data_IF_361396114858
#
_entry.id   IF_361396114858
#
_cell.length_a   1.000
_cell.length_b   1.000
_cell.length_c   1.000
_cell.angle_alpha   90.00
_cell.angle_beta   90.00
_cell.angle_gamma   90.00
#
_symmetry.space_group_name_H-M   'P 1'
#
loop_
_entity.id
_entity.type
_entity.pdbx_description
1 polymer ?
#
# COMPACT_ATOMS: atom_id res chain seq x y z
N UNK A 1 70.89 39.72 19.29
CA UNK A 1 70.61 40.93 20.29
C UNK A 1 68.73 41.01 19.73
N UNK A 2 68.11 40.86 20.87
CA UNK A 2 66.62 40.46 20.97
C UNK A 2 65.77 39.93 20.23
N UNK A 3 65.53 39.25 21.06
CA UNK A 3 64.06 37.97 20.93
C UNK A 3 62.90 38.89 21.44
N UNK A 4 62.19 38.48 20.24
CA UNK A 4 60.68 38.88 20.67
C UNK A 4 59.61 38.04 20.81
N UNK A 5 58.91 37.82 21.87
CA UNK A 5 58.64 36.84 22.52
C UNK A 5 57.00 37.30 21.55
N UNK A 6 56.24 36.62 20.92
CA UNK A 6 54.87 37.02 20.83
C UNK A 6 54.06 35.51 21.94
N UNK A 7 53.17 35.92 22.13
CA UNK A 7 52.26 35.80 23.12
C UNK A 7 50.79 34.50 21.96
N UNK A 8 50.36 33.48 21.75
CA UNK A 8 49.62 32.99 21.41
C UNK A 8 48.55 33.02 22.40
N UNK A 9 47.60 33.97 22.31
CA UNK A 9 46.67 34.17 22.95
C UNK A 9 45.70 32.68 22.63
N UNK A 10 44.98 31.36 22.99
CA UNK A 10 44.56 30.18 23.29
C UNK A 10 43.37 30.83 23.73
N UNK A 11 42.06 30.96 22.58
CA UNK A 11 40.86 31.55 22.94
C UNK A 11 39.95 30.24 22.76
N UNK A 12 40.11 29.60 23.92
CA UNK A 12 39.25 28.42 24.27
C UNK A 12 37.70 28.31 24.61
N UNK A 13 37.22 28.39 23.64
CA UNK A 13 35.69 28.33 23.33
C UNK A 13 35.17 27.30 23.74
N UNK A 14 35.01 27.35 25.38
CA UNK A 14 34.22 26.14 26.16
C UNK A 14 32.74 26.05 25.57
N UNK A 15 32.58 25.11 24.60
CA UNK A 15 30.88 24.84 23.99
C UNK A 15 30.32 24.43 25.33
N UNK A 16 29.62 24.94 26.21
CA UNK A 16 28.77 24.53 26.77
C UNK A 16 27.87 23.55 26.06
N UNK A 17 28.25 22.34 25.91
CA UNK A 17 26.61 21.60 25.58
C UNK A 17 25.63 21.73 26.64
N UNK A 18 24.36 22.65 26.31
CA UNK A 18 23.77 22.55 27.75
C UNK A 18 22.72 21.06 27.38
N UNK A 19 23.37 20.03 27.97
CA UNK A 19 22.53 18.63 27.98
C UNK A 19 20.66 19.44 28.69
N UNK A 20 20.11 20.15 28.10
CA UNK A 20 18.64 19.92 28.12
C UNK A 20 18.10 18.64 28.96
N UNK A 21 18.39 18.12 30.13
CA UNK A 21 17.66 17.08 30.42
C UNK A 21 16.20 16.95 30.16
N UNK A 22 15.83 16.64 29.23
CA UNK A 22 14.41 16.17 29.15
C UNK A 22 13.94 15.57 30.49
N UNK A 23 12.79 16.19 31.75
CA UNK A 23 12.97 15.10 32.78
C UNK A 23 11.98 13.50 32.29
N UNK A 24 12.18 12.76 32.73
CA UNK A 24 11.73 11.65 32.60
C UNK A 24 10.31 11.70 32.67
N UNK A 25 9.45 11.72 31.28
CA UNK A 25 8.27 11.68 31.42
C UNK A 25 7.61 10.84 32.40
N UNK A 26 6.71 10.49 32.93
CA UNK A 26 6.50 9.13 33.59
C UNK A 26 5.44 8.48 32.41
N UNK A 27 5.50 7.26 32.23
CA UNK A 27 4.78 6.24 31.29
C UNK A 27 3.59 7.16 30.94
N UNK A 28 2.56 7.70 31.96
CA UNK A 28 1.39 8.02 31.68
C UNK A 28 0.95 9.64 31.01
N UNK A 29 2.22 10.47 31.23
CA UNK A 29 2.54 11.60 30.25
C UNK A 29 3.02 11.38 29.11
N UNK A 30 3.64 10.85 28.77
CA UNK A 30 3.79 10.16 27.33
C UNK A 30 2.67 9.64 26.25
N UNK A 31 1.70 8.64 27.45
CA UNK A 31 0.48 8.37 26.81
C UNK A 31 -0.21 9.24 26.48
N UNK A 32 -0.19 10.08 27.27
CA UNK A 32 -1.41 11.53 26.87
C UNK A 32 -0.97 12.55 25.95
N UNK A 33 0.78 12.32 26.20
CA UNK A 33 1.07 13.28 24.73
C UNK A 33 0.92 12.79 23.16
N UNK A 34 1.43 11.12 23.29
CA UNK A 34 1.06 10.38 21.75
C UNK A 34 -0.51 10.40 22.03
N UNK A 35 -1.44 10.35 22.84
CA UNK A 35 -2.86 10.44 22.13
C UNK A 35 -3.33 12.39 21.61
N UNK A 36 -2.55 13.26 22.03
CA UNK A 36 -2.43 14.29 21.72
C UNK A 36 -1.84 15.18 20.09
N UNK A 37 -0.83 14.48 20.18
CA UNK A 37 -0.30 14.42 18.76
C UNK A 37 -0.71 13.44 18.16
N UNK A 38 -1.39 12.34 18.10
CA UNK A 38 -2.39 11.60 17.30
C UNK A 38 -3.48 12.82 16.85
N UNK A 39 -3.83 13.34 17.51
CA UNK A 39 -5.25 13.96 16.95
C UNK A 39 -4.53 15.06 15.79
N UNK A 40 -3.34 15.67 16.96
CA UNK A 40 -2.93 16.53 15.84
C UNK A 40 -2.55 16.05 14.28
N UNK A 41 -1.73 14.36 14.22
CA UNK A 41 -1.56 14.27 12.85
C UNK A 41 -2.74 13.95 12.31
N UNK A 42 -3.73 13.46 12.38
CA UNK A 42 -4.99 13.10 12.03
C UNK A 42 -5.81 14.66 11.61
N UNK A 43 -5.73 15.67 12.40
CA UNK A 43 -6.28 17.03 11.76
C UNK A 43 -4.96 17.52 10.61
N UNK A 44 -4.33 17.28 11.25
CA UNK A 44 -2.93 17.40 10.15
C UNK A 44 -3.10 16.94 8.55
N UNK A 45 -3.72 15.74 8.59
CA UNK A 45 -4.36 15.01 7.33
C UNK A 45 -4.77 15.03 6.54
N UNK A 46 -6.47 15.73 7.47
CA UNK A 46 -7.68 16.02 6.96
C UNK A 46 -7.20 17.38 6.05
N UNK A 47 -6.42 18.19 6.69
CA UNK A 47 -5.65 19.33 5.70
C UNK A 47 -5.38 19.68 5.07
N UNK A 48 -4.37 18.37 4.49
CA UNK A 48 -3.50 17.84 3.34
C UNK A 48 -2.38 18.66 4.01
N UNK A 49 -1.73 18.72 5.26
CA UNK A 49 -0.44 19.09 5.96
C UNK A 49 0.24 17.23 6.60
N UNK A 50 0.82 16.79 5.25
CA UNK A 50 0.98 15.74 5.36
C UNK A 50 2.46 15.33 5.72
N UNK A 51 2.92 15.99 5.63
CA UNK A 51 4.90 16.64 6.46
C UNK A 51 4.87 16.60 8.05
N UNK A 52 3.56 17.17 8.13
CA UNK A 52 3.24 17.87 9.76
C UNK A 52 2.36 16.54 10.57
N UNK A 53 1.84 15.58 10.03
CA UNK A 53 1.07 14.48 10.26
C UNK A 53 2.22 13.22 10.61
N UNK A 54 3.32 12.95 9.66
CA UNK A 54 4.19 12.47 9.18
C UNK A 54 5.39 13.00 10.89
N UNK A 55 5.42 13.95 11.15
CA UNK A 55 6.40 14.76 12.13
C UNK A 55 5.84 14.16 13.44
N UNK A 56 4.30 14.34 13.77
CA UNK A 56 3.71 14.18 14.68
C UNK A 56 4.17 12.30 14.88
N UNK A 57 3.52 11.39 14.13
CA UNK A 57 3.93 10.43 14.62
C UNK A 57 4.92 9.66 14.46
N UNK A 58 6.13 10.33 14.17
CA UNK A 58 7.87 9.72 14.30
C UNK A 58 8.00 10.75 15.96
N UNK A 59 7.47 11.37 16.03
CA UNK A 59 7.49 12.13 17.41
C UNK A 59 6.93 11.37 18.42
N UNK A 60 5.68 10.73 18.06
CA UNK A 60 5.34 10.03 19.04
C UNK A 60 6.05 8.53 18.79
N UNK A 61 6.80 7.91 18.03
CA UNK A 61 7.25 6.91 18.41
C UNK A 61 8.65 7.04 18.96
N UNK A 62 9.02 8.01 19.18
CA UNK A 62 10.55 8.66 20.12
C UNK A 62 10.04 8.82 21.40
N UNK A 63 8.76 9.31 21.71
CA UNK A 63 8.90 9.34 23.28
C UNK A 63 7.62 8.34 23.42
N UNK A 64 7.16 7.23 23.45
CA UNK A 64 6.39 6.77 23.55
C UNK A 64 7.40 5.16 23.46
N UNK A 65 8.42 5.31 23.67
CA UNK A 65 10.03 4.39 23.97
C UNK A 65 9.31 2.92 24.57
N UNK A 66 8.98 3.70 25.93
CA UNK A 66 8.46 2.49 26.95
C UNK A 66 6.94 1.87 26.69
N UNK A 67 6.18 1.91 25.51
CA UNK A 67 4.82 2.08 25.19
C UNK A 67 5.01 1.10 23.72
N UNK A 68 6.10 -0.18 23.33
CA UNK A 68 6.44 -0.30 21.77
C UNK A 68 5.28 -0.68 21.24
N UNK A 69 3.57 -0.94 21.59
CA UNK A 69 2.90 -0.94 20.52
C UNK A 69 2.33 0.68 20.13
N UNK A 70 2.34 1.66 20.98
CA UNK A 70 1.74 2.82 20.71
C UNK A 70 2.76 3.48 19.23
N UNK A 71 4.40 2.97 19.71
CA UNK A 71 5.12 3.41 19.17
C UNK A 71 5.09 3.11 17.76
N UNK A 72 5.17 1.37 17.50
CA UNK A 72 4.34 0.36 16.75
C UNK A 72 3.28 1.40 15.95
N UNK A 73 2.14 1.74 16.23
CA UNK A 73 0.87 2.42 16.04
C UNK A 73 1.52 3.40 15.25
N UNK A 74 2.02 4.13 16.00
CA UNK A 74 2.46 5.72 14.91
C UNK A 74 3.22 5.42 13.55
N UNK A 75 4.49 4.64 14.06
CA UNK A 75 5.12 4.45 12.95
C UNK A 75 4.01 3.82 11.49
N UNK A 76 3.29 2.72 11.88
CA UNK A 76 2.54 2.24 11.03
C UNK A 76 1.46 3.16 10.38
N UNK A 77 1.04 4.71 11.09
CA UNK A 77 0.19 5.46 10.70
C UNK A 77 1.23 6.84 9.72
N UNK A 78 2.52 6.59 10.24
CA UNK A 78 3.22 7.52 9.28
C UNK A 78 3.44 6.72 8.30
N UNK A 79 3.52 5.26 7.75
CA UNK A 79 3.42 4.60 6.50
C UNK A 79 2.87 4.21 5.86
N UNK A 80 1.26 4.95 6.16
CA UNK A 80 0.27 4.77 5.33
C UNK A 80 0.11 6.06 4.87
N UNK A 81 0.73 7.88 5.59
CA UNK A 81 0.50 8.85 4.93
C UNK A 81 1.58 8.82 3.97
N UNK A 82 3.10 7.81 4.16
CA UNK A 82 3.57 8.12 3.01
C UNK A 82 3.18 7.00 1.79
N UNK A 83 2.60 6.22 1.99
CA UNK A 83 1.82 5.46 0.88
C UNK A 83 0.98 6.38 0.24
N UNK A 84 -0.19 7.32 0.75
CA UNK A 84 -0.77 8.55 0.04
C UNK A 84 -0.15 8.76 -0.83
N UNK A 85 0.76 9.37 -0.63
CA UNK A 85 1.96 10.25 -0.73
C UNK A 85 2.62 9.73 -2.26
N UNK A 86 2.52 7.96 -2.47
CA UNK A 86 2.94 7.32 -3.51
C UNK A 86 4.98 7.31 -2.85
N UNK A 87 5.41 7.74 -1.78
CA UNK A 87 6.42 7.30 -1.12
C UNK A 87 7.07 6.14 -0.50
N UNK A 88 6.53 5.30 -1.80
CA UNK A 88 6.86 3.79 -1.08
C UNK A 88 8.10 3.24 -0.29
N UNK A 89 9.36 3.90 -0.77
CA UNK A 89 10.33 3.53 -0.08
C UNK A 89 10.56 4.30 1.08
N UNK A 90 10.04 5.50 1.67
CA UNK A 90 9.52 5.77 3.08
C UNK A 90 8.62 5.22 3.91
N UNK A 91 7.50 4.25 3.51
CA UNK A 91 6.55 3.78 3.81
C UNK A 91 7.03 2.44 4.01
N UNK A 92 7.64 1.20 3.44
CA UNK A 92 8.06 0.20 3.19
C UNK A 92 8.87 0.83 4.63
N UNK A 93 9.87 1.34 4.79
CA UNK A 93 10.90 1.44 5.69
C UNK A 93 10.15 1.73 7.42
N UNK A 94 8.70 2.85 7.38
CA UNK A 94 8.29 2.90 8.67
C UNK A 94 7.26 1.90 8.55
N UNK A 95 7.00 0.92 7.86
CA UNK A 95 6.29 -0.64 8.43
C UNK A 95 7.24 -1.53 8.85
N UNK A 96 8.82 -1.19 8.69
CA UNK A 96 9.57 -2.00 8.86
C UNK A 96 10.05 -2.20 10.63
N UNK A 97 10.13 -0.52 10.48
CA UNK A 97 10.28 -0.06 12.25
C UNK A 97 9.14 -0.40 12.50
N UNK A 98 7.92 -0.13 12.90
CA UNK A 98 6.76 -0.47 12.88
C UNK A 98 6.53 -2.07 13.33
N UNK A 99 7.15 -3.02 12.86
CA UNK A 99 7.44 -4.76 12.81
C UNK A 99 8.82 -5.13 13.85
N UNK A 100 9.28 -3.71 13.67
CA UNK A 100 10.51 -4.16 14.69
C UNK A 100 9.91 -3.77 16.06
N UNK A 101 9.18 -3.36 16.31
CA UNK A 101 8.32 -3.10 18.01
C UNK A 101 7.37 -3.78 17.67
N UNK A 102 6.08 -4.29 17.29
CA UNK A 102 4.96 -5.20 16.83
C UNK A 102 5.42 -6.13 15.79
N UNK A 103 6.14 -7.24 15.82
CA UNK A 103 6.14 -8.21 14.87
C UNK A 103 4.79 -9.14 14.50
N UNK A 104 3.98 -8.50 15.50
CA UNK A 104 2.40 -9.74 14.91
C UNK A 104 1.37 -8.80 14.54
N UNK A 105 1.50 -7.50 13.86
CA UNK A 105 1.14 -6.87 13.36
C UNK A 105 0.71 -7.50 11.75
N UNK A 106 -0.35 -8.02 11.43
CA UNK A 106 -0.96 -7.97 10.36
C UNK A 106 -1.09 -7.00 9.43
N UNK A 107 -1.28 -6.33 10.14
CA UNK A 107 -1.69 -4.83 8.98
C UNK A 107 -0.61 -4.32 8.90
N UNK A 108 0.50 -4.11 9.45
CA UNK A 108 2.26 -3.69 8.78
C UNK A 108 1.92 -4.77 8.44
N UNK A 109 2.39 -5.46 8.44
CA UNK A 109 3.20 -6.69 7.21
C UNK A 109 2.29 -6.86 5.81
N UNK A 110 0.72 -6.57 5.95
CA UNK A 110 0.04 -6.73 4.61
C UNK A 110 0.54 -4.99 3.99
N UNK A 111 0.52 -3.77 4.78
CA UNK A 111 1.08 -2.68 4.54
C UNK A 111 2.47 -2.37 3.84
N UNK A 112 3.41 -3.52 4.40
CA UNK A 112 4.84 -3.70 4.18
C UNK A 112 4.67 -4.52 2.85
N UNK A 113 4.58 -5.29 2.54
CA UNK A 113 3.62 -6.08 1.36
C UNK A 113 3.22 -5.03 -0.11
N UNK A 114 2.42 -4.06 0.20
CA UNK A 114 1.51 -3.43 -0.56
C UNK A 114 2.83 -2.15 -0.70
N UNK A 115 3.75 -1.76 0.02
CA UNK A 115 5.24 -0.40 -0.31
C UNK A 115 5.51 -1.05 -1.33
N UNK A 116 5.83 -2.80 -0.93
CA UNK A 116 7.01 -3.58 -1.80
C UNK A 116 6.52 -3.48 -3.14
N UNK A 117 5.15 -3.79 -2.92
CA UNK A 117 4.72 -4.19 -4.30
C UNK A 117 4.92 -3.07 -5.53
N UNK A 118 4.45 -1.78 -4.93
CA UNK A 118 4.45 -0.58 -5.62
C UNK A 118 5.82 -0.50 -6.04
N UNK A 119 7.01 -0.72 -5.35
CA UNK A 119 8.18 -1.13 -5.61
C UNK A 119 8.66 -1.92 -6.88
N UNK A 120 7.67 -2.90 -7.02
CA UNK A 120 8.17 -3.62 -7.98
C UNK A 120 8.43 -4.93 -7.32
N UNK A 121 9.07 -4.69 -6.09
CA UNK A 121 9.76 -5.71 -5.38
C UNK A 121 8.78 -6.88 -5.10
N UNK A 122 8.24 -7.91 -5.95
CA UNK A 122 7.26 -8.83 -5.74
C UNK A 122 7.26 -9.68 -4.81
N UNK A 123 8.66 -10.21 -4.92
CA UNK A 123 8.97 -11.53 -4.05
C UNK A 123 8.80 -11.48 -2.58
N UNK A 124 9.29 -10.21 -1.86
CA UNK A 124 9.37 -9.38 -0.73
C UNK A 124 8.27 -9.34 -0.19
N UNK A 125 6.85 -8.70 -1.43
CA UNK A 125 6.11 -8.16 -0.95
C UNK A 125 4.84 -9.52 -0.87
N UNK A 126 5.11 -10.74 -1.76
CA UNK A 126 4.76 -11.66 -1.43
C UNK A 126 4.93 -12.69 0.05
N UNK A 127 6.39 -12.35 0.52
CA UNK A 127 6.31 -12.88 2.14
C UNK A 127 6.27 -12.13 2.86
N UNK A 128 5.40 -11.00 2.69
CA UNK A 128 5.35 -9.94 3.49
C UNK A 128 3.41 -10.01 3.91
N UNK A 129 2.73 -10.72 2.78
CA UNK A 129 1.26 -10.80 2.44
C UNK A 129 1.38 -12.17 2.77
N UNK A 130 2.55 -13.30 2.80
CA UNK A 130 1.89 -14.76 3.60
C UNK A 130 2.39 -14.38 5.40
N UNK A 131 2.81 -13.39 5.68
CA UNK A 131 3.27 -13.43 7.25
C UNK A 131 1.54 -12.60 7.75
N UNK A 132 1.39 -12.23 6.83
CA UNK A 132 0.19 -10.90 7.21
C UNK A 132 -0.99 -12.04 7.54
N UNK A 133 -1.44 -13.04 6.49
CA UNK A 133 -2.14 -14.13 6.39
C UNK A 133 -1.63 -15.00 7.52
N UNK A 134 -0.42 -15.70 7.50
CA UNK A 134 -0.28 -16.49 9.14
C UNK A 134 -0.99 -15.99 10.24
N UNK A 135 -0.58 -14.08 10.47
CA UNK A 135 -1.18 -13.86 11.58
C UNK A 135 -2.40 -13.75 11.98
N UNK A 136 -3.22 -12.99 10.56
CA UNK A 136 -4.83 -13.06 10.38
C UNK A 136 -5.10 -13.93 9.04
N UNK A 137 -5.79 -15.25 8.90
CA UNK A 137 -6.05 -15.50 8.54
C UNK A 137 -7.33 -14.93 7.37
N UNK A 138 -8.44 -14.32 8.45
CA UNK A 138 -9.44 -13.65 7.95
C UNK A 138 -9.08 -12.62 7.22
N UNK A 139 -7.66 -11.92 7.15
CA UNK A 139 -7.36 -10.57 6.59
C UNK A 139 -7.63 -10.49 4.80
N UNK A 140 -9.12 -10.06 4.11
CA UNK A 140 -9.41 -10.71 3.52
C UNK A 140 -8.45 -9.95 2.12
N UNK A 141 -7.85 -8.62 2.62
CA UNK A 141 -7.09 -7.88 1.57
C UNK A 141 -5.66 -8.30 1.64
N UNK A 142 -5.20 -9.20 2.26
CA UNK A 142 -3.81 -9.98 2.39
C UNK A 142 -4.08 -11.10 1.36
N UNK A 143 -4.87 -11.80 1.60
CA UNK A 143 -5.25 -12.72 0.08
C UNK A 143 -5.36 -12.18 -0.65
N UNK A 144 -6.29 -11.17 -1.38
CA UNK A 144 -6.70 -10.71 -2.29
C UNK A 144 -5.02 -10.18 -3.22
N UNK A 145 -4.08 -9.25 -2.05
CA UNK A 145 -2.59 -9.01 -2.48
C UNK A 145 -1.87 -10.35 -2.87
N UNK A 146 -2.15 -11.04 -1.94
CA UNK A 146 -1.23 -12.57 -2.69
C UNK A 146 -1.51 -13.13 -3.94
N UNK A 147 -3.09 -13.08 -4.62
CA UNK A 147 -3.56 -13.18 -5.47
C UNK A 147 -3.03 -12.32 -6.75
N UNK A 148 -3.19 -11.16 -6.46
CA UNK A 148 -2.24 -10.06 -7.64
C UNK A 148 -0.79 -9.93 -7.14
N UNK A 149 -0.24 -10.30 -6.37
CA UNK A 149 1.15 -10.64 -6.65
C UNK A 149 1.75 -11.64 -7.09
N UNK A 150 0.64 -12.98 -6.47
CA UNK A 150 1.32 -14.25 -8.16
C UNK A 150 1.16 -14.25 -9.26
N UNK A 151 -0.33 -12.88 -9.74
CA UNK A 151 -0.04 -12.91 -11.45
C UNK A 151 0.69 -11.89 -11.71
N UNK A 152 1.10 -10.71 -10.72
CA UNK A 152 2.84 -10.35 -11.06
C UNK A 152 3.82 -11.16 -11.44
N UNK A 153 3.79 -12.05 -10.69
CA UNK A 153 5.20 -12.99 -10.70
C UNK A 153 4.95 -14.09 -11.87
N UNK A 154 3.79 -14.20 -12.66
CA UNK A 154 3.43 -14.63 -13.77
C UNK A 154 2.71 -16.10 -13.28
N UNK A 155 2.88 -16.61 -11.93
CA UNK A 155 2.54 -17.77 -11.35
C UNK A 155 0.67 -18.08 -11.45
N UNK A 156 0.21 -17.93 -12.48
CA UNK A 156 -0.70 -17.97 -12.71
C UNK A 156 -1.91 -18.75 -12.08
N UNK A 157 -1.30 -20.02 -11.83
CA UNK A 157 -2.01 -20.94 -10.97
C UNK A 157 -2.30 -20.84 -9.56
N UNK A 158 -1.05 -19.92 -8.87
CA UNK A 158 -1.24 -19.83 -7.79
C UNK A 158 -2.22 -18.56 -7.34
N UNK A 159 -2.64 -17.53 -8.50
CA UNK A 159 -3.14 -16.56 -8.74
C UNK A 159 -4.69 -17.02 -8.34
N UNK A 160 -4.88 -17.85 -9.28
CA UNK A 160 -6.12 -18.55 -9.18
C UNK A 160 -6.68 -19.08 -8.03
N UNK A 161 -5.50 -20.19 -7.39
CA UNK A 161 -5.85 -20.81 -6.03
C UNK A 161 -6.71 -19.54 -5.26
N UNK A 162 -6.28 -18.22 -5.30
CA UNK A 162 -6.35 -17.19 -4.15
C UNK A 162 -7.47 -16.58 -4.60
N UNK A 163 -7.50 -16.70 -5.75
CA UNK A 163 -9.05 -16.04 -5.98
C UNK A 163 -9.76 -16.94 -5.99
N UNK A 164 -10.21 -18.23 -6.34
CA UNK A 164 -11.08 -19.40 -5.61
C UNK A 164 -11.34 -19.39 -4.43
N UNK A 165 -10.27 -19.28 -3.26
CA UNK A 165 -10.83 -19.33 -2.35
C UNK A 165 -11.41 -18.08 -1.37
N UNK A 166 -10.84 -16.66 -1.92
CA UNK A 166 -12.19 -15.56 -1.95
C UNK A 166 -13.42 -16.04 -2.45
N UNK A 167 -13.28 -16.38 -3.14
CA UNK A 167 -14.67 -16.02 -3.91
C UNK A 167 -15.87 -17.30 -3.28
N UNK A 168 -14.92 -18.24 -2.83
CA UNK A 168 -15.82 -19.14 -1.90
C UNK A 168 -16.06 -18.57 -0.41
N UNK A 169 -15.00 -17.75 0.41
CA UNK A 169 -15.12 -17.55 1.45
C UNK A 169 -15.91 -16.15 1.71
N UNK A 170 -16.25 -15.39 0.28
CA UNK A 170 -16.20 -13.51 0.30
C UNK A 170 -17.29 -13.71 -1.29
N UNK A 171 -18.41 -14.63 -1.22
CA UNK A 171 -19.23 -14.17 -2.73
C UNK A 171 -19.51 -13.22 -3.44
N UNK A 172 -19.59 -12.20 -2.48
CA UNK A 172 -20.03 -10.56 -2.61
C UNK A 172 -18.52 -9.73 -2.87
N UNK A 173 -17.34 -10.37 -3.05
CA UNK A 173 -16.27 -9.68 -2.87
C UNK A 173 -16.01 -9.54 -4.84
N UNK A 174 -16.68 -8.47 -5.48
CA UNK A 174 -16.24 -8.20 -7.03
C UNK A 174 -15.09 -8.23 -7.68
N UNK A 175 -14.04 -8.00 -6.65
CA UNK A 175 -12.51 -7.66 -7.46
C UNK A 175 -12.11 -9.30 -7.61
N UNK A 176 -12.38 -10.05 -6.42
CA UNK A 176 -11.77 -11.42 -6.84
C UNK A 176 -12.58 -11.73 -7.95
N UNK A 177 -13.63 -11.80 -8.59
CA UNK A 177 -14.28 -12.39 -9.70
C UNK A 177 -13.55 -11.78 -10.91
N UNK A 178 -13.40 -10.77 -11.14
CA UNK A 178 -12.39 -9.82 -12.01
C UNK A 178 -11.24 -10.06 -12.37
N UNK A 179 -10.55 -10.33 -10.76
CA UNK A 179 -8.91 -10.70 -11.30
C UNK A 179 -8.58 -12.14 -11.23
N UNK A 180 -9.60 -13.36 -11.04
CA UNK A 180 -9.47 -14.42 -11.81
C UNK A 180 -10.29 -14.29 -12.94
N UNK A 181 -10.92 -13.47 -13.88
CA UNK A 181 -11.32 -13.62 -14.85
C UNK A 181 -10.12 -13.19 -15.86
N UNK A 182 -9.40 -11.79 -15.48
CA UNK A 182 -8.22 -11.81 -15.88
C UNK A 182 -7.06 -12.58 -16.20
N UNK A 183 -6.36 -13.39 -15.14
CA UNK A 183 -5.99 -14.14 -14.84
C UNK A 183 -6.41 -15.69 -15.69
N UNK A 184 -7.31 -16.02 -16.13
CA UNK A 184 -8.19 -17.00 -17.19
C UNK A 184 -7.77 -16.92 -18.27
N UNK A 185 -7.96 -15.37 -18.56
CA UNK A 185 -7.49 -15.10 -19.59
C UNK A 185 -6.39 -15.21 -20.13
N UNK A 186 -5.25 -14.67 -19.02
CA UNK A 186 -3.86 -15.11 -19.44
C UNK A 186 -3.12 -16.19 -19.61
N UNK A 187 -4.34 -17.47 -18.92
CA UNK A 187 -4.02 -18.55 -19.18
C UNK A 187 -4.22 -18.95 -20.49
N UNK A 188 -5.03 -18.49 -21.13
CA UNK A 188 -5.47 -19.15 -22.80
C UNK A 188 -6.96 -19.34 -21.97
N UNK A 189 -7.32 -19.19 -21.31
CA UNK A 189 -8.65 -19.86 -20.51
C UNK A 189 -9.86 -18.78 -20.62
N UNK A 190 -10.04 -17.67 -22.15
CA UNK A 190 -10.77 -16.82 -22.02
C UNK A 190 -12.36 -17.15 -22.03
N UNK A 191 -12.38 -18.30 -22.48
CA UNK A 191 -14.07 -18.47 -22.66
C UNK A 191 -14.36 -18.61 -20.82
N UNK A 192 -13.77 -19.19 -19.91
CA UNK A 192 -14.40 -19.71 -18.35
C UNK A 192 -14.22 -18.20 -17.59
N UNK A 193 -13.26 -16.72 -18.67
CA UNK A 193 -13.23 -15.63 -17.80
C UNK A 193 -14.90 -14.87 -18.24
N UNK A 194 -15.54 -14.97 -18.75
CA UNK A 194 -17.16 -14.61 -19.27
C UNK A 194 -18.09 -14.08 -17.97
N UNK A 195 -18.19 -15.09 -17.27
CA UNK A 195 -18.99 -15.19 -16.53
C UNK A 195 -18.44 -15.03 -15.80
N UNK A 196 -17.79 -14.86 -14.85
CA UNK A 196 -16.55 -14.11 -13.81
C UNK A 196 -16.56 -12.60 -14.15
N UNK A 197 -16.43 -11.94 -14.95
CA UNK A 197 -16.59 -10.40 -15.89
C UNK A 197 -17.92 -10.27 -15.37
N UNK A 198 -18.53 -10.94 -15.75
CA UNK A 198 -20.41 -10.76 -15.78
C UNK A 198 -20.62 -10.57 -14.35
N UNK A 199 -20.14 -11.37 -13.24
CA UNK A 199 -20.67 -11.74 -12.40
C UNK A 199 -19.72 -10.56 -11.68
N UNK A 200 -18.64 -9.83 -11.55
CA UNK A 200 -17.58 -9.19 -10.64
C UNK A 200 -18.75 -7.55 -11.41
N UNK A 201 -19.41 -7.34 -12.38
CA UNK A 201 -19.93 -6.24 -12.88
C UNK A 201 -21.17 -5.98 -12.38
N UNK A 202 -21.98 -7.12 -12.17
CA UNK A 202 -23.21 -7.36 -11.61
C UNK A 202 -23.30 -7.45 -9.95
N UNK A 203 -22.30 -7.60 -9.71
CA UNK A 203 -21.75 -7.03 -8.05
C UNK A 203 -21.72 -5.64 -7.57
N UNK A 204 -20.94 -4.85 -8.44
CA UNK A 204 -20.42 -3.40 -8.46
C UNK A 204 -20.39 -3.13 -9.93
N UNK A 205 -21.53 -2.75 -10.27
CA UNK A 205 -21.45 -1.99 -11.72
C UNK A 205 -21.14 -0.98 -12.10
N UNK A 206 -20.71 0.32 -11.09
CA UNK A 206 -20.30 1.20 -11.53
C UNK A 206 -18.47 1.34 -11.21
N UNK A 207 -17.88 0.27 -11.10
CA UNK A 207 -16.91 -0.22 -11.19
C UNK A 207 -15.61 -0.09 -13.11
N UNK A 208 -15.63 1.43 -13.20
CA UNK A 208 -14.81 1.22 -14.88
C UNK A 208 -13.85 0.49 -15.01
N UNK A 209 -12.89 -0.30 -14.14
CA UNK A 209 -12.39 -1.03 -14.24
C UNK A 209 -12.28 -2.61 -15.07
N UNK A 210 -13.77 -2.77 -14.86
CA UNK A 210 -14.27 -4.45 -15.07
C UNK A 210 -14.95 -4.37 -16.45
N UNK A 211 -15.39 -3.25 -16.41
CA UNK A 211 -15.60 -3.45 -18.21
C UNK A 211 -13.97 -3.26 -19.11
N UNK A 212 -13.30 -2.23 -18.49
CA UNK A 212 -12.13 -2.27 -19.45
C UNK A 212 -11.29 -3.42 -19.58
N UNK A 213 -11.15 -4.34 -18.29
CA UNK A 213 -10.93 -6.12 -18.29
C UNK A 213 -11.87 -6.92 -19.03
N UNK A 214 -12.93 -6.74 -19.03
CA UNK A 214 -13.85 -7.67 -19.71
C UNK A 214 -13.58 -7.55 -21.10
N UNK A 215 -13.64 -6.29 -21.55
CA UNK A 215 -13.24 -5.56 -23.22
C UNK A 215 -11.83 -6.24 -23.97
N UNK A 216 -10.25 -6.39 -22.77
CA UNK A 216 -9.24 -6.90 -23.16
C UNK A 216 -9.64 -8.41 -23.27
N UNK A 217 -10.54 -9.01 -22.19
CA UNK A 217 -10.57 -10.20 -22.14
C UNK A 217 -11.33 -10.83 -23.83
N UNK A 218 -12.13 -10.24 -24.11
CA UNK A 218 -13.09 -10.17 -25.37
C UNK A 218 -11.82 -10.24 -26.52
N UNK A 219 -10.99 -9.06 -26.34
CA UNK A 219 -9.49 -8.92 -27.46
C UNK A 219 -8.74 -10.07 -27.57
N UNK A 220 -8.67 -10.93 -26.05
CA UNK A 220 -7.91 -11.95 -26.16
C UNK A 220 -8.45 -13.11 -27.32
N UNK A 221 -9.50 -13.30 -26.89
CA UNK A 221 -10.80 -13.95 -27.70
C UNK A 221 -11.01 -13.93 -29.37
N UNK A 222 -10.01 -12.51 -29.59
CA UNK A 222 -10.75 -12.14 -31.17
C UNK A 222 -12.49 -11.69 -31.29
N UNK A 223 -13.18 -11.43 -30.00
CA UNK A 223 -14.40 -10.87 -29.82
C UNK A 223 -14.60 -9.41 -30.06
N UNK A 224 -13.76 -9.04 -31.02
CA UNK A 224 -13.79 -7.06 -31.04
C UNK A 224 -14.59 -6.43 -30.86
N UNK A 225 -15.75 -7.13 -31.43
CA UNK A 225 -17.34 -6.40 -31.19
C UNK A 225 -17.78 -6.61 -29.71
N UNK A 226 -17.64 -7.70 -29.56
CA UNK A 226 -18.11 -7.52 -27.85
C UNK A 226 -17.17 -6.37 -27.07
N UNK A 227 -15.45 -6.54 -27.15
CA UNK A 227 -15.05 -5.58 -26.50
C UNK A 227 -15.41 -3.92 -26.87
N UNK A 228 -15.90 -3.43 -27.90
CA UNK A 228 -16.54 -2.82 -28.39
C UNK A 228 -17.40 -2.17 -27.59
N UNK A 229 -18.55 -3.16 -27.72
CA UNK A 229 -19.55 -2.96 -26.55
C UNK A 229 -19.33 -2.45 -25.37
N UNK A 230 -18.41 -3.01 -24.38
CA UNK A 230 -18.17 -3.12 -23.32
C UNK A 230 -17.24 -1.64 -22.87
N UNK A 231 -16.71 -0.88 -24.25
CA UNK A 231 -16.03 0.39 -24.44
C UNK A 231 -16.92 0.93 -24.38
N UNK A 232 -18.05 1.14 -24.52
CA UNK A 232 -19.22 2.13 -24.78
C UNK A 232 -19.79 2.18 -23.28
N UNK A 233 -20.35 0.64 -23.00
CA UNK A 233 -20.65 0.86 -21.30
C UNK A 233 -19.42 1.90 -20.65
N UNK A 234 -18.22 1.13 -20.46
CA UNK A 234 -17.39 1.72 -19.96
C UNK A 234 -16.97 3.58 -20.04
N UNK A 235 -17.52 4.00 -21.28
CA UNK A 235 -17.21 5.41 -21.88
C UNK A 235 -18.64 6.11 -20.94
N UNK A 236 -19.38 5.78 -20.23
CA UNK A 236 -20.69 6.16 -19.04
C UNK A 236 -20.45 6.69 -17.90
N UNK A 237 -19.23 5.49 -18.33
CA UNK A 237 -18.36 5.77 -16.58
C UNK A 237 -17.12 6.39 -16.38
N UNK A 238 -16.44 6.55 -17.22
CA UNK A 238 -15.06 6.72 -17.20
C UNK A 238 -14.71 7.47 -18.75
N UNK A 239 -15.03 8.85 -19.27
CA UNK A 239 -15.06 8.98 -21.00
C UNK A 239 -13.20 8.48 -21.07
N UNK A 240 -12.05 8.77 -20.16
CA UNK A 240 -10.70 9.23 -20.50
C UNK A 240 -10.21 7.01 -20.39
N UNK A 241 -10.72 6.35 -19.79
CA UNK A 241 -10.41 5.08 -19.41
C UNK A 241 -10.83 4.40 -21.02
N UNK A 242 -12.47 5.20 -21.69
CA UNK A 242 -12.92 4.30 -22.49
C UNK A 242 -12.09 4.99 -23.81
N UNK A 243 -11.84 5.84 -24.21
CA UNK A 243 -10.94 6.42 -25.25
C UNK A 243 -9.82 5.73 -25.03
N UNK A 244 -8.79 5.41 -23.87
CA UNK A 244 -7.66 5.11 -23.72
C UNK A 244 -7.62 3.38 -24.45
N UNK A 245 -8.85 2.60 -23.80
CA UNK A 245 -9.81 1.32 -24.46
C UNK A 245 -9.32 1.19 -26.25
N UNK A 246 -10.61 2.45 -26.18
CA UNK A 246 -10.76 2.57 -27.88
C UNK A 246 -9.23 2.49 -28.26
N UNK A 247 -8.37 3.26 -28.64
CA UNK A 247 -6.94 3.19 -28.75
C UNK A 247 -6.21 1.91 -29.16
N UNK A 248 -6.63 1.10 -27.66
CA UNK A 248 -5.89 -0.50 -27.53
C UNK A 248 -6.56 -1.14 -28.60
N UNK A 249 -7.64 -0.99 -29.03
CA UNK A 249 -8.76 -2.09 -29.95
C UNK A 249 -8.30 -1.95 -31.10
N UNK A 250 -8.34 -0.56 -31.40
CA UNK A 250 -7.74 -0.08 -32.78
C UNK A 250 -6.18 -0.73 -33.47
N UNK A 251 -5.62 -0.46 -31.87
CA UNK A 251 -3.66 -1.24 -32.17
C UNK A 251 -4.12 -3.32 -32.39
N UNK A 252 -5.28 -3.41 -31.92
CA UNK A 252 -4.98 -4.60 -32.24
C UNK A 252 -5.84 -5.18 -33.36
N UNK A 253 -6.32 -4.65 -34.22
CA UNK A 253 -6.58 -4.41 -35.34
C UNK A 253 -5.84 -4.50 -36.74
N UNK A 254 -5.03 -3.93 -36.65
CA UNK A 254 -3.83 -3.13 -37.33
C UNK A 254 -2.95 -4.68 -37.65
#
# INVERSE_FOLDING_TARGET
MKQSTSRALLCGALLLCVFVSVPAQTSGDAVKEAQRLTRVAQVAQQQGRFDDAIKAYQTIAVIAKSSPRIAAAALLNAGNVYMSLGKFEPAANAFRDSLALDANSAAAQNNLGEALGELKQYQRALEAFQRAVALDGGLVKARYNMGVTYDRLGQLKYAEFWYRILIRDHPDFSLAYDSLAVTLSKSGRGLEAIPLHQKAISLNPKDPSFYYNFAVSYMVLGEVKKAQEQQQKLRALDPAMAEHLNAVIAKHQQ
#
